data_IF_617505212860
#
_entry.id   IF_617505212860
#
_cell.length_a   1.000
_cell.length_b   1.000
_cell.length_c   1.000
_cell.angle_alpha   90.00
_cell.angle_beta   90.00
_cell.angle_gamma   90.00
#
_symmetry.space_group_name_H-M   'P 1'
#
loop_
_entity.id
_entity.type
_entity.pdbx_description
1 polymer ?
#
# COMPACT_ATOMS: atom_id res chain seq x y z
N UNK A 1 -19.84 -8.14 -1.46
CA UNK A 1 -18.34 -7.12 -1.62
C UNK A 1 -18.98 -5.82 -1.88
N UNK A 2 -18.77 -5.32 -0.67
CA UNK A 2 -18.36 -4.06 -1.24
C UNK A 2 -18.21 -3.14 -1.99
N UNK A 3 -18.11 -2.07 -2.68
CA UNK A 3 -17.28 -1.37 -3.60
C UNK A 3 -15.90 -1.00 -3.35
N UNK A 4 -16.53 -0.15 -1.74
CA UNK A 4 -15.14 0.11 -1.02
C UNK A 4 -14.02 -0.99 -1.14
N UNK A 5 -14.72 -1.97 -0.01
CA UNK A 5 -13.50 -3.52 -0.44
C UNK A 5 -12.75 -3.87 -1.31
N UNK A 6 -13.39 -3.90 -2.52
CA UNK A 6 -13.53 -4.48 -3.87
C UNK A 6 -12.37 -3.31 -4.28
N UNK A 7 -12.32 -2.07 -4.06
CA UNK A 7 -11.58 -1.33 -4.46
C UNK A 7 -10.14 -1.46 -3.31
N UNK A 8 -10.17 -1.36 -2.02
CA UNK A 8 -9.12 -1.62 -0.86
C UNK A 8 -8.34 -2.53 -1.16
N UNK A 9 -9.23 -4.07 -1.62
CA UNK A 9 -8.20 -5.17 -2.29
C UNK A 9 -7.57 -4.53 -3.76
N UNK A 10 -7.79 -3.66 -4.57
CA UNK A 10 -7.38 -3.37 -5.93
C UNK A 10 -5.99 -2.70 -5.07
N UNK A 11 -6.22 -1.50 -4.02
CA UNK A 11 -4.74 -0.83 -3.67
C UNK A 11 -3.89 -1.75 -3.03
N UNK A 12 -4.09 -2.77 -2.18
CA UNK A 12 -3.31 -4.05 -1.74
C UNK A 12 -2.58 -4.46 -3.44
N UNK A 13 -2.96 -5.24 -3.99
CA UNK A 13 -2.77 -5.46 -4.95
C UNK A 13 -1.65 -4.70 -5.80
N UNK A 14 -1.93 -3.37 -5.94
CA UNK A 14 -0.84 -2.41 -6.60
C UNK A 14 0.12 -2.11 -6.28
N UNK A 15 0.32 -2.17 -4.56
CA UNK A 15 0.77 -1.67 -3.32
C UNK A 15 2.22 -2.88 -3.73
N UNK A 16 1.50 -3.94 -3.78
CA UNK A 16 2.45 -5.32 -3.68
C UNK A 16 3.42 -5.36 -5.48
N UNK A 17 2.47 -4.90 -6.37
CA UNK A 17 3.43 -4.65 -7.52
C UNK A 17 3.99 -3.60 -7.63
N UNK A 18 3.76 -2.47 -7.34
CA UNK A 18 5.27 -1.56 -7.03
C UNK A 18 6.30 -1.91 -6.05
N UNK A 19 6.04 -3.28 -5.10
CA UNK A 19 6.95 -3.56 -4.12
C UNK A 19 8.08 -4.55 -5.16
N UNK A 20 6.96 -5.44 -5.81
CA UNK A 20 7.67 -6.41 -6.97
C UNK A 20 8.38 -5.45 -7.86
N UNK A 21 8.53 -4.40 -8.39
CA UNK A 21 8.87 -3.96 -9.50
C UNK A 21 10.15 -3.06 -9.14
N UNK A 22 10.07 -2.56 -7.90
CA UNK A 22 11.11 -1.60 -7.26
C UNK A 22 12.01 -2.64 -6.40
N UNK A 23 11.61 -3.49 -5.84
CA UNK A 23 12.78 -4.46 -5.45
C UNK A 23 13.41 -5.14 -6.28
N UNK A 24 12.93 -5.58 -7.74
CA UNK A 24 13.58 -6.31 -9.01
C UNK A 24 14.79 -5.34 -9.58
N UNK A 25 13.97 -3.82 -9.49
CA UNK A 25 14.86 -2.80 -10.02
C UNK A 25 16.19 -2.42 -9.36
N UNK A 26 15.90 -2.31 -8.02
CA UNK A 26 16.73 -2.12 -6.90
C UNK A 26 18.07 -3.26 -6.51
N UNK A 27 17.51 -4.15 -7.23
CA UNK A 27 18.49 -5.24 -6.91
C UNK A 27 19.47 -5.03 -8.09
N UNK A 28 19.48 -4.64 -9.04
CA UNK A 28 20.60 -4.53 -10.19
C UNK A 28 21.35 -3.09 -10.02
N UNK A 29 21.13 -1.99 -9.35
CA UNK A 29 21.36 -0.60 -9.23
C UNK A 29 21.80 -0.39 -8.02
N UNK A 30 21.76 -0.56 -7.08
CA UNK A 30 21.37 -0.52 -5.45
C UNK A 30 22.73 -1.17 -5.04
N UNK A 31 23.97 -0.05 -4.24
CA UNK A 31 24.36 -1.08 -3.60
C UNK A 31 24.08 -1.68 -2.48
N UNK A 32 24.66 -2.69 -1.69
CA UNK A 32 24.06 -3.81 -1.41
C UNK A 32 23.81 -3.34 0.04
N UNK A 33 24.39 -2.05 0.33
CA UNK A 33 23.90 -1.43 1.54
C UNK A 33 22.33 -0.49 1.76
N UNK A 34 22.22 0.05 0.77
CA UNK A 34 21.21 0.73 0.28
C UNK A 34 20.05 -0.31 -0.21
N UNK A 35 20.40 -1.52 -0.55
CA UNK A 35 19.32 -2.61 -0.80
C UNK A 35 18.67 -3.26 0.31
N UNK A 36 19.82 -3.30 1.06
CA UNK A 36 19.21 -3.87 2.33
C UNK A 36 17.97 -2.91 3.38
N UNK A 37 18.55 -1.80 3.10
CA UNK A 37 17.24 -0.58 4.06
C UNK A 37 16.20 -0.95 2.56
N UNK A 38 16.21 -0.98 1.51
CA UNK A 38 14.69 -0.68 0.88
C UNK A 38 14.22 -2.55 0.89
N UNK A 39 14.68 -3.64 0.66
CA UNK A 39 14.34 -4.89 1.21
C UNK A 39 13.40 -4.87 2.45
N UNK A 40 14.34 -3.96 3.43
CA UNK A 40 13.51 -4.06 5.29
C UNK A 40 12.09 -3.28 4.93
N UNK A 41 12.18 -2.09 4.03
CA UNK A 41 10.94 -0.95 3.50
C UNK A 41 9.93 -2.13 2.73
N UNK A 42 10.55 -2.59 1.72
CA UNK A 42 9.75 -3.45 1.46
C UNK A 42 8.80 -4.99 1.84
N UNK A 43 9.87 -5.00 3.02
CA UNK A 43 9.16 -6.61 3.52
C UNK A 43 8.37 -5.63 5.09
N UNK A 44 8.69 -5.01 5.26
CA UNK A 44 7.76 -3.82 6.36
C UNK A 44 6.04 -3.50 5.43
N UNK A 45 6.39 -3.70 4.32
CA UNK A 45 4.96 -2.86 3.42
C UNK A 45 3.99 -4.91 3.18
N UNK A 46 4.86 -5.82 2.77
CA UNK A 46 4.52 -6.87 2.53
C UNK A 46 4.00 -7.20 4.02
N UNK A 47 4.63 -7.61 4.62
CA UNK A 47 3.57 -7.65 6.39
C UNK A 47 2.96 -6.70 6.51
N UNK A 48 2.09 -5.65 6.13
CA UNK A 48 1.55 -4.56 6.87
C UNK A 48 0.08 -5.84 5.52
N UNK A 49 0.43 -5.88 4.13
CA UNK A 49 -0.23 -6.33 3.30
C UNK A 49 -1.24 -7.58 3.34
N UNK A 50 -0.31 -8.75 4.37
CA UNK A 50 -0.94 -9.81 4.61
C UNK A 50 -1.65 -9.99 5.75
N UNK A 51 -0.91 -9.07 6.61
CA UNK A 51 -1.98 -8.71 8.04
C UNK A 51 -3.58 -8.57 7.11
N UNK A 52 -3.40 -7.52 6.20
CA UNK A 52 -4.80 -7.22 5.67
C UNK A 52 -6.06 -8.26 5.23
N UNK A 53 -4.51 -8.76 4.22
CA UNK A 53 -5.14 -10.08 3.23
C UNK A 53 -6.02 -10.95 4.19
N UNK A 54 -5.36 -11.81 5.59
CA UNK A 54 -5.62 -12.44 6.25
C UNK A 54 -7.11 -11.31 7.51
N UNK A 55 -7.43 -10.65 7.40
CA UNK A 55 -8.41 -9.63 7.66
C UNK A 55 -9.28 -10.29 6.04
N UNK A 56 -9.50 -9.64 5.27
CA UNK A 56 -9.90 -10.33 3.83
C UNK A 56 -10.17 -11.63 4.25
N UNK A 57 -9.47 -12.23 4.19
CA UNK A 57 -9.67 -13.91 4.25
C UNK A 57 -11.45 -14.34 5.49
N UNK A 58 -10.91 -13.85 6.22
CA UNK A 58 -11.69 -13.84 7.80
C UNK A 58 -13.21 -13.01 7.25
N UNK A 59 -13.88 -12.26 6.52
CA UNK A 59 -14.21 -11.19 6.12
C UNK A 59 -14.54 -9.85 7.32
N UNK A 60 -13.20 -9.63 7.91
CA UNK A 60 -13.13 -9.09 8.81
C UNK A 60 -12.07 -7.44 8.24
N UNK A 61 -12.00 -7.83 6.76
CA UNK A 61 -11.75 -6.04 6.11
C UNK A 61 -12.55 -5.35 5.74
N UNK A 62 -12.47 -4.22 6.42
CA UNK A 62 -13.51 -2.58 6.36
C UNK A 62 -12.88 -1.36 6.34
N UNK A 63 -13.24 -0.89 5.38
CA UNK A 63 -12.39 0.58 5.82
C UNK A 63 -13.48 1.45 7.04
N UNK A 64 -14.06 0.63 7.66
CA UNK A 64 -14.49 1.11 9.24
C UNK A 64 -13.70 0.56 9.93
N UNK A 65 -12.51 -0.01 9.98
CA UNK A 65 -12.03 -0.88 11.05
C UNK A 65 -10.71 0.22 11.45
N UNK A 66 -10.93 0.64 12.10
CA UNK A 66 -9.42 1.76 12.32
C UNK A 66 -8.59 1.33 12.53
N UNK A 67 -8.23 -0.02 13.04
CA UNK A 67 -7.02 -1.45 12.58
C UNK A 67 -6.31 -1.63 11.45
N UNK A 68 -7.48 -1.79 10.72
CA UNK A 68 -7.66 -2.16 9.18
C UNK A 68 -6.86 -0.61 8.29
N UNK A 69 -7.51 0.68 8.87
CA UNK A 69 -6.93 1.36 8.43
C UNK A 69 -5.49 2.21 8.48
N UNK A 70 -5.32 1.69 10.01
CA UNK A 70 -3.67 1.98 10.43
C UNK A 70 -2.66 1.07 9.92
N UNK A 71 -2.78 -0.32 9.63
CA UNK A 71 -2.04 -1.11 9.09
C UNK A 71 -2.12 -0.74 7.73
N UNK A 72 -3.03 -0.28 6.95
CA UNK A 72 -3.01 0.08 5.37
C UNK A 72 -2.10 1.09 5.39
N UNK A 73 -2.32 2.45 6.00
CA UNK A 73 -1.38 3.34 6.31
C UNK A 73 0.29 3.08 6.58
N UNK A 74 0.49 2.19 7.60
CA UNK A 74 1.76 1.56 7.92
C UNK A 74 2.52 0.75 6.55
N UNK A 75 1.78 0.09 5.32
CA UNK A 75 2.05 0.24 4.27
C UNK A 75 2.15 1.16 3.55
N UNK A 76 1.32 1.77 3.06
CA UNK A 76 1.52 3.36 2.61
C UNK A 76 2.52 3.97 2.77
N UNK A 77 3.40 4.28 4.18
CA UNK A 77 5.02 4.89 4.70
C UNK A 77 5.69 3.85 4.01
N UNK A 78 5.50 2.49 4.50
CA UNK A 78 6.92 1.42 4.13
C UNK A 78 6.98 2.12 2.20
N UNK A 79 5.66 2.03 1.56
CA UNK A 79 6.21 2.28 0.29
C UNK A 79 6.79 3.82 -0.05
N UNK A 80 6.42 4.74 0.72
CA UNK A 80 6.82 6.33 0.30
C UNK A 80 8.43 6.00 0.50
N UNK A 81 8.74 5.25 1.76
CA UNK A 81 10.01 5.09 1.76
C UNK A 81 10.65 3.92 0.68
N UNK A 82 10.30 2.84 0.77
CA UNK A 82 10.76 2.44 -0.48
C UNK A 82 10.70 3.56 -1.51
N UNK A 83 10.20 4.42 -2.41
CA UNK A 83 9.94 5.28 -2.86
C UNK A 83 11.25 6.31 -2.75
N UNK A 84 11.30 7.08 -1.56
CA UNK A 84 12.77 7.62 -1.45
C UNK A 84 14.01 6.88 -1.52
N UNK A 85 13.86 5.40 -1.21
CA UNK A 85 15.05 4.67 -1.28
C UNK A 85 15.42 4.22 -2.30
N UNK A 86 13.94 4.31 -3.61
CA UNK A 86 14.46 3.95 -4.85
C UNK A 86 14.29 4.74 -5.96
N UNK A 87 14.79 6.32 -5.13
CA UNK A 87 14.23 7.62 -6.28
C UNK A 87 15.34 7.90 -7.24
N UNK A 88 16.12 7.08 -7.55
CA UNK A 88 17.51 7.16 -8.59
C UNK A 88 17.26 6.12 -9.81
N UNK A 89 16.03 5.27 -9.76
CA UNK A 89 16.08 4.18 -10.80
C UNK A 89 13.94 4.10 -10.64
N UNK A 90 13.27 5.43 -9.60
CA UNK A 90 12.15 4.91 -10.57
C UNK A 90 11.60 6.17 -11.53
N UNK A 91 10.92 5.18 -12.37
CA UNK A 91 10.25 6.09 -13.37
C UNK A 91 8.80 6.81 -13.33
N UNK A 92 8.51 7.66 -14.30
CA UNK A 92 6.83 8.59 -13.86
C UNK A 92 6.20 7.18 -13.74
N UNK A 93 5.88 6.31 -14.54
CA UNK A 93 4.98 5.26 -14.37
C UNK A 93 4.86 4.46 -13.22
N UNK A 94 6.00 4.10 -12.15
CA UNK A 94 6.04 3.45 -11.04
C UNK A 94 6.19 4.49 -9.94
N UNK A 95 6.46 5.39 -10.64
CA UNK A 95 6.02 6.79 -9.36
C UNK A 95 4.22 7.15 -9.27
N UNK A 96 3.62 6.74 -10.70
CA UNK A 96 2.58 7.17 -10.92
C UNK A 96 1.50 6.25 -9.39
N UNK A 97 1.73 4.96 -10.13
CA UNK A 97 1.40 3.70 -9.35
C UNK A 97 1.60 4.02 -7.74
N UNK A 98 1.99 4.31 -6.88
CA UNK A 98 2.12 4.83 -5.44
C UNK A 98 1.28 5.69 -5.28
N UNK A 99 1.35 7.04 -6.17
CA UNK A 99 0.37 8.02 -6.00
C UNK A 99 -1.09 7.75 -6.35
N UNK A 100 -1.34 6.41 -7.09
CA UNK A 100 -2.76 6.06 -7.68
C UNK A 100 -3.32 5.19 -6.33
N UNK A 101 -2.01 4.28 -5.61
CA UNK A 101 -2.27 3.41 -4.23
C UNK A 101 -2.65 4.80 -2.67
N UNK A 102 -2.04 5.66 -3.21
CA UNK A 102 -1.69 7.05 -1.48
C UNK A 102 -3.48 7.64 -2.29
N UNK A 103 -3.77 8.04 -3.12
CA UNK A 103 -4.68 8.67 -3.39
C UNK A 103 -6.30 7.85 -3.29
N UNK A 104 -6.25 6.61 -3.68
CA UNK A 104 -7.04 5.48 -3.84
C UNK A 104 -7.49 5.41 -2.35
N UNK A 105 -6.70 5.30 -1.35
CA UNK A 105 -6.48 4.67 0.16
C UNK A 105 -7.26 6.20 0.89
N UNK A 106 -7.20 7.28 0.30
CA UNK A 106 -7.40 9.00 1.09
C UNK A 106 -9.06 8.83 0.47
N UNK A 107 -9.25 8.58 -1.02
CA UNK A 107 -10.53 8.59 -1.57
C UNK A 107 -11.47 7.87 -0.22
N UNK A 108 -11.26 6.05 -0.09
CA UNK A 108 -11.85 5.47 0.80
C UNK A 108 -12.12 6.17 2.05
N UNK A 109 -11.02 6.86 2.66
CA UNK A 109 -11.18 7.37 4.33
C UNK A 109 -12.37 8.59 3.96
N UNK A 110 -12.12 9.00 2.91
CA UNK A 110 -13.14 10.52 2.97
C UNK A 110 -14.65 10.22 2.27
N UNK A 111 -14.37 9.15 1.15
CA UNK A 111 -16.16 8.53 0.79
C UNK A 111 -16.85 7.67 2.18
N UNK A 112 -15.99 6.74 2.07
CA UNK A 112 -16.25 5.88 3.38
C UNK A 112 -16.57 6.59 4.66
N UNK A 113 -16.43 7.67 5.16
CA UNK A 113 -16.96 8.48 5.93
C UNK A 113 -18.03 9.10 6.08
N UNK A 114 -18.07 9.61 4.44
CA UNK A 114 -19.73 10.50 4.06
C UNK A 114 -20.56 9.46 4.52
N UNK A 115 -20.66 8.60 3.06
CA UNK A 115 -21.34 7.94 3.58
C UNK A 115 -22.32 7.10 4.82
N UNK A 116 -21.51 7.07 5.86
CA UNK A 116 -21.99 6.57 7.40
C UNK A 116 -22.52 8.07 8.34
N UNK A 117 -22.18 8.81 7.73
CA UNK A 117 -22.71 10.17 8.52
C UNK A 117 -24.20 10.56 7.19
N UNK A 118 -24.88 10.07 6.48
CA UNK A 118 -25.75 10.42 5.72
C UNK A 118 -26.72 9.01 6.02
N UNK A 119 -26.17 8.04 6.09
CA UNK A 119 -27.44 7.33 6.84
C UNK A 119 -27.76 6.96 8.41
N UNK A 120 -27.10 8.49 9.25
CA UNK A 120 -27.62 8.71 10.55
C UNK A 120 -28.86 9.34 10.80
#
# INVERSE_FOLDING_TARGET
MDEDDSLLLELMLQAEMFCNQIEGTGRKILPLGEMHLLSLKISQCRGALRELQERYENDELTIADSTACATFRNALISLLWANFLGRRFIDRKLFRKLVQVESGFTYLLITGRAKRRGDS
#
